data_IF_346819056753
#
_entry.id   IF_346819056753
#
_cell.length_a   1.000
_cell.length_b   1.000
_cell.length_c   1.000
_cell.angle_alpha   90.00
_cell.angle_beta   90.00
_cell.angle_gamma   90.00
#
_symmetry.space_group_name_H-M   'P 1'
#
loop_
_entity.id
_entity.type
_entity.pdbx_description
1 polymer ?
#
# COMPACT_ATOMS: atom_id res chain seq x y z
N UNK A 1 5.99 0.93 34.31
CA UNK A 1 6.00 0.69 33.00
C UNK A 1 4.47 0.38 32.90
N UNK A 2 3.85 0.92 31.58
CA UNK A 2 2.57 0.58 31.54
C UNK A 2 2.17 -0.33 30.40
N UNK A 3 3.27 -1.45 29.87
CA UNK A 3 3.00 -1.83 28.36
C UNK A 3 2.92 -3.50 28.72
N UNK A 4 2.00 -4.13 28.02
CA UNK A 4 1.15 -5.32 28.55
C UNK A 4 1.43 -6.60 27.14
N UNK A 5 2.50 -6.89 27.28
CA UNK A 5 2.86 -7.80 26.10
C UNK A 5 1.37 -8.81 25.82
N UNK A 6 1.03 -9.06 24.62
CA UNK A 6 -0.11 -10.18 24.28
C UNK A 6 0.91 -11.15 23.58
N UNK A 7 0.82 -12.12 24.18
CA UNK A 7 1.66 -13.79 23.32
C UNK A 7 0.59 -14.02 22.43
N UNK A 8 1.25 -14.47 21.23
CA UNK A 8 0.71 -15.20 19.86
C UNK A 8 1.01 -16.37 19.97
N UNK A 9 0.64 -17.45 19.57
CA UNK A 9 1.23 -18.84 19.35
C UNK A 9 1.67 -18.89 18.08
N UNK A 10 2.93 -19.78 18.34
CA UNK A 10 3.71 -20.19 17.26
C UNK A 10 3.01 -20.26 16.38
N UNK A 11 3.18 -20.24 14.61
CA UNK A 11 2.25 -20.55 13.65
C UNK A 11 0.77 -19.74 13.28
N UNK A 12 0.12 -19.02 14.23
CA UNK A 12 -0.82 -18.53 14.38
C UNK A 12 -0.73 -17.27 13.45
N UNK A 13 0.05 -16.92 12.40
CA UNK A 13 -0.09 -15.66 11.30
C UNK A 13 -1.60 -15.07 11.34
N UNK A 14 -2.59 -15.79 11.23
CA UNK A 14 -3.72 -15.26 11.31
C UNK A 14 -4.25 -13.95 11.83
N UNK A 15 -3.50 -14.13 13.25
CA UNK A 15 -3.64 -13.73 14.46
C UNK A 15 -2.96 -11.89 14.06
N UNK A 16 -2.23 -12.31 13.94
CA UNK A 16 -1.36 -11.29 13.60
C UNK A 16 -1.08 -10.66 11.62
N UNK A 17 -2.06 -10.90 11.13
CA UNK A 17 -2.35 -10.63 10.21
C UNK A 17 -2.39 -9.93 9.08
N UNK A 18 -2.97 -8.19 10.38
CA UNK A 18 -2.96 -7.12 9.88
C UNK A 18 -1.36 -6.73 9.81
N UNK A 19 -0.53 -7.33 10.72
CA UNK A 19 1.19 -6.97 10.26
C UNK A 19 1.27 -7.63 8.91
N UNK A 20 1.42 -9.23 9.29
CA UNK A 20 1.99 -10.20 7.99
C UNK A 20 1.21 -9.47 6.47
N UNK A 21 -0.02 -8.35 6.09
CA UNK A 21 -0.29 -8.34 5.14
C UNK A 21 0.36 -6.84 4.77
N UNK A 22 1.23 -5.97 5.51
CA UNK A 22 1.80 -4.85 5.16
C UNK A 22 2.97 -5.56 4.86
N UNK A 23 3.87 -6.78 4.89
CA UNK A 23 5.20 -7.59 4.69
C UNK A 23 5.18 -6.99 3.00
N UNK A 24 4.65 -7.59 2.81
CA UNK A 24 4.57 -7.79 1.01
C UNK A 24 4.17 -6.14 0.04
N UNK A 25 3.72 -5.21 0.48
CA UNK A 25 3.21 -3.65 0.02
C UNK A 25 5.14 -2.76 0.85
N UNK A 26 5.86 -3.47 1.84
CA UNK A 26 7.05 -2.92 2.60
C UNK A 26 7.79 -4.03 1.53
N UNK A 27 8.01 -4.69 1.71
CA UNK A 27 9.09 -5.37 0.35
C UNK A 27 9.12 -4.83 -0.74
N UNK A 28 8.03 -4.66 -1.83
CA UNK A 28 7.56 -4.17 -2.67
C UNK A 28 8.64 -2.87 -3.05
N UNK A 29 8.00 -1.85 -2.35
CA UNK A 29 8.52 -0.40 -2.45
C UNK A 29 10.07 -0.29 -1.67
N UNK A 30 10.56 -1.37 -1.26
CA UNK A 30 12.16 -1.45 -0.90
C UNK A 30 13.02 -2.32 -1.90
N UNK A 31 12.03 -3.02 -2.57
CA UNK A 31 12.91 -3.47 -3.58
C UNK A 31 13.22 -2.10 -5.01
N UNK A 32 11.72 -1.64 -5.29
CA UNK A 32 12.05 -0.78 -5.94
C UNK A 32 12.94 0.87 -5.35
N UNK A 33 13.09 1.14 -4.57
CA UNK A 33 13.56 2.31 -3.92
C UNK A 33 14.97 1.56 -4.26
N UNK A 34 15.68 0.33 -3.92
CA UNK A 34 16.88 -0.33 -3.56
C UNK A 34 17.29 -0.48 -5.04
N UNK A 35 16.47 -0.78 -5.90
CA UNK A 35 17.26 -0.65 -7.60
C UNK A 35 17.59 0.73 -7.96
N UNK A 36 16.78 1.91 -7.08
CA UNK A 36 16.92 3.35 -7.70
C UNK A 36 17.72 3.88 -7.30
N UNK A 37 18.39 3.61 -5.71
CA UNK A 37 18.86 4.66 -5.11
C UNK A 37 20.26 3.86 -3.79
N UNK A 38 20.56 2.47 -4.43
CA UNK A 38 21.17 1.70 -3.42
C UNK A 38 22.53 2.15 -3.84
N UNK A 39 23.01 3.06 -4.84
CA UNK A 39 24.67 3.51 -5.19
C UNK A 39 24.94 4.75 -4.50
N UNK A 40 23.27 5.78 -4.65
CA UNK A 40 23.46 6.64 -3.68
C UNK A 40 22.84 7.02 -1.80
N UNK A 41 22.50 5.80 -1.22
CA UNK A 41 22.17 5.86 -0.06
C UNK A 41 22.15 4.80 0.35
N UNK A 42 22.23 4.99 1.96
CA UNK A 42 22.27 3.50 2.91
C UNK A 42 21.23 2.98 2.93
N UNK A 43 21.29 1.36 3.12
CA UNK A 43 19.80 0.90 3.31
C UNK A 43 18.81 1.04 4.08
N UNK A 44 19.58 1.69 5.26
CA UNK A 44 18.74 2.21 6.43
C UNK A 44 17.74 3.74 6.08
N UNK A 45 18.19 4.14 4.79
CA UNK A 45 17.47 5.45 4.48
C UNK A 45 16.44 5.40 3.54
N UNK A 46 16.84 4.37 2.66
CA UNK A 46 16.38 3.39 1.42
C UNK A 46 14.62 2.59 2.74
N UNK A 47 15.21 2.12 3.69
CA UNK A 47 14.16 1.64 4.60
C UNK A 47 12.46 2.87 4.73
N UNK A 48 13.73 3.77 5.72
CA UNK A 48 13.08 4.92 5.76
C UNK A 48 11.96 5.46 4.93
N UNK A 49 12.38 5.50 3.97
CA UNK A 49 11.67 5.65 2.52
C UNK A 49 10.60 4.39 2.14
N UNK A 50 11.10 3.65 1.97
CA UNK A 50 10.22 2.43 1.84
C UNK A 50 8.95 2.55 2.88
N UNK A 51 9.26 3.13 4.25
CA UNK A 51 8.02 2.77 4.80
C UNK A 51 7.35 4.24 4.89
N UNK A 52 8.06 5.58 4.64
CA UNK A 52 7.10 6.51 4.17
C UNK A 52 5.72 6.24 3.54
N UNK A 53 6.64 6.03 1.83
CA UNK A 53 5.63 5.51 0.70
C UNK A 53 4.59 4.12 0.82
N UNK A 54 4.33 3.08 1.71
CA UNK A 54 4.08 2.61 2.42
C UNK A 54 2.55 3.64 3.23
N UNK A 55 3.17 4.15 4.27
CA UNK A 55 2.01 4.98 4.91
C UNK A 55 1.67 5.86 4.61
N UNK A 56 2.43 6.39 3.32
CA UNK A 56 0.77 7.41 2.27
C UNK A 56 0.66 6.65 1.33
N UNK A 57 0.83 5.65 1.01
CA UNK A 57 -0.43 5.00 0.00
C UNK A 57 -1.47 4.37 0.87
N UNK A 58 -3.14 4.27 -0.37
CA UNK A 58 -4.08 4.04 0.21
C UNK A 58 -3.86 2.52 0.21
N UNK A 59 -4.53 2.07 1.47
CA UNK A 59 -4.34 0.50 1.26
C UNK A 59 -5.81 -0.29 0.55
N UNK A 60 -5.89 -1.04 0.69
CA UNK A 60 -7.44 -1.95 -0.27
C UNK A 60 -8.59 -1.33 0.07
N UNK A 61 -8.82 -0.74 0.95
CA UNK A 61 -9.88 0.27 1.75
C UNK A 61 -9.91 1.56 1.74
N UNK A 62 -9.03 1.73 0.73
CA UNK A 62 -9.00 3.39 0.44
C UNK A 62 -8.08 4.45 1.89
N UNK A 63 -7.92 3.56 2.79
CA UNK A 63 -7.66 4.34 4.11
C UNK A 63 -6.11 4.06 3.75
N UNK A 64 -5.36 5.59 3.88
CA UNK A 64 -3.82 5.80 4.05
C UNK A 64 -3.61 6.48 5.40
N UNK A 65 -2.60 5.32 5.92
CA UNK A 65 -2.10 4.91 7.09
C UNK A 65 -1.86 6.66 7.77
N UNK A 66 -0.84 7.32 7.04
CA UNK A 66 -0.66 8.73 7.59
C UNK A 66 -2.12 9.98 7.59
N UNK A 67 -3.18 9.95 6.77
CA UNK A 67 -3.99 10.34 7.31
C UNK A 67 -4.70 10.42 8.32
N UNK A 68 -4.73 8.61 8.34
CA UNK A 68 -5.50 8.18 10.06
C UNK A 68 -4.90 8.68 11.18
N UNK A 69 -3.35 8.92 11.45
CA UNK A 69 -2.70 9.06 12.34
C UNK A 69 -2.42 10.40 12.59
N UNK A 70 -2.78 10.95 11.23
CA UNK A 70 -1.97 13.04 11.54
C UNK A 70 -2.89 13.61 10.99
N UNK A 71 -4.49 13.19 10.79
CA UNK A 71 -5.24 13.62 9.74
C UNK A 71 -5.05 15.02 8.36
N UNK A 72 -3.42 14.42 8.21
CA UNK A 72 -3.23 15.44 7.16
C UNK A 72 -1.68 14.98 6.69
N UNK A 73 -1.44 15.28 5.39
CA UNK A 73 -0.05 14.61 4.86
C UNK A 73 0.97 15.93 5.50
N UNK A 74 2.21 15.36 6.06
CA UNK A 74 2.68 16.60 6.76
C UNK A 74 3.79 16.95 5.66
N UNK A 75 3.89 18.52 5.97
CA UNK A 75 4.51 19.69 4.48
C UNK A 75 5.67 19.47 4.62
N UNK A 76 6.00 19.44 3.52
CA UNK A 76 7.20 19.95 3.34
C UNK A 76 7.56 21.26 3.08
N UNK A 77 8.04 21.69 3.89
CA UNK A 77 8.50 22.97 3.55
C UNK A 77 9.24 24.04 2.39
N UNK A 78 8.77 24.44 1.97
CA UNK A 78 8.70 25.14 -0.24
C UNK A 78 10.01 26.01 0.26
N UNK A 79 10.93 26.88 1.40
CA UNK A 79 11.31 27.74 0.81
C UNK A 79 13.19 27.54 1.05
N UNK A 80 13.68 26.32 0.47
CA UNK A 80 14.22 26.29 -0.83
C UNK A 80 14.53 25.48 -1.77
N UNK A 81 14.90 25.22 -2.80
CA UNK A 81 14.61 23.99 -3.83
C UNK A 81 15.40 23.07 -2.94
N UNK A 82 14.61 21.99 -2.98
CA UNK A 82 15.38 20.62 -2.64
C UNK A 82 16.78 20.56 -2.97
N UNK A 83 17.70 19.74 -2.35
CA UNK A 83 19.01 19.68 -3.19
C UNK A 83 18.90 18.55 -4.29
N UNK A 84 19.45 18.66 -5.26
CA UNK A 84 19.75 17.37 -6.33
C UNK A 84 19.03 16.16 -5.60
N UNK A 85 19.46 15.53 -4.85
CA UNK A 85 19.53 14.44 -3.69
C UNK A 85 18.09 14.24 -3.07
N UNK A 86 17.45 15.17 -2.87
CA UNK A 86 16.30 14.75 -2.56
C UNK A 86 15.25 14.95 -3.41
N UNK A 87 15.44 15.97 -4.54
CA UNK A 87 14.59 15.69 -6.10
C UNK A 87 14.96 14.27 -6.65
N UNK A 88 15.83 13.71 -6.49
CA UNK A 88 16.19 12.39 -7.21
C UNK A 88 15.34 10.71 -6.09
N UNK A 89 15.49 11.28 -4.35
CA UNK A 89 14.30 10.75 -3.30
C UNK A 89 12.94 10.86 -3.86
N UNK A 90 12.38 12.35 -3.96
CA UNK A 90 11.19 12.07 -4.43
C UNK A 90 10.51 11.54 -5.15
N UNK A 91 11.57 11.40 -6.64
CA UNK A 91 10.98 10.60 -7.80
C UNK A 91 10.93 9.49 -7.16
N UNK A 92 11.72 9.11 -6.58
CA UNK A 92 12.10 7.54 -6.38
C UNK A 92 10.61 6.76 -5.46
N UNK A 93 10.68 7.87 -4.35
CA UNK A 93 9.08 7.77 -3.39
C UNK A 93 7.71 7.52 -4.06
N UNK A 94 8.01 8.62 -5.74
CA UNK A 94 6.23 9.02 -6.10
C UNK A 94 6.46 7.42 -7.11
N UNK A 95 7.68 6.82 -7.67
CA UNK A 95 7.70 5.33 -8.56
C UNK A 95 7.04 4.74 -7.72
N UNK A 96 7.44 4.25 -6.43
CA UNK A 96 7.11 3.08 -5.29
C UNK A 96 6.10 3.23 -4.94
N UNK A 97 5.55 4.61 -4.77
CA UNK A 97 3.46 4.87 -4.49
C UNK A 97 2.90 4.66 -5.66
N UNK A 98 3.44 4.89 -7.02
CA UNK A 98 3.16 4.48 -8.03
C UNK A 98 2.81 3.16 -8.63
N UNK A 99 3.01 2.56 -7.78
CA UNK A 99 3.63 0.63 -7.95
C UNK A 99 2.79 -0.23 -7.19
N UNK A 100 2.65 0.26 -6.14
CA UNK A 100 2.15 0.19 -5.00
C UNK A 100 0.55 0.34 -5.45
N UNK A 101 0.12 1.41 -5.49
CA UNK A 101 -1.08 2.18 -6.16
C UNK A 101 -1.49 1.27 -7.03
N UNK A 102 -0.98 0.41 -8.03
CA UNK A 102 -0.74 -0.30 -9.34
C UNK A 102 -1.53 -1.89 -8.39
N UNK A 103 -0.59 -1.89 -8.06
CA UNK A 103 -1.08 -3.57 -6.85
C UNK A 103 -2.30 -2.89 -6.19
N UNK A 104 -2.69 -2.21 -5.14
CA UNK A 104 -3.84 -2.39 -4.62
C UNK A 104 -4.89 -2.09 -5.44
N UNK A 105 -4.99 -1.19 -6.55
CA UNK A 105 -6.27 -1.62 -7.36
C UNK A 105 -6.24 -2.72 -8.15
N UNK A 106 -5.39 -3.70 -8.31
CA UNK A 106 -5.40 -5.27 -9.28
C UNK A 106 -5.76 -5.70 -8.19
N UNK A 107 -5.33 -5.79 -7.00
CA UNK A 107 -6.18 -6.79 -5.41
C UNK A 107 -7.95 -6.07 -5.76
N UNK A 108 -7.83 -5.24 -5.50
CA UNK A 108 -9.33 -4.29 -5.30
C UNK A 108 -10.32 -5.18 -6.77
N UNK A 109 -9.98 -4.94 -8.11
CA UNK A 109 -10.47 -5.85 -8.99
C UNK A 109 -10.43 -7.08 -8.71
N UNK A 110 -10.01 -8.30 -7.96
CA UNK A 110 -9.91 -9.12 -7.84
C UNK A 110 -10.81 -9.34 -6.80
N UNK A 111 -10.72 -9.06 -5.61
CA UNK A 111 -11.78 -8.72 -4.74
C UNK A 111 -12.88 -8.50 -5.43
N UNK A 112 -13.12 -7.68 -6.18
CA UNK A 112 -14.92 -7.27 -6.70
C UNK A 112 -15.11 -8.47 -7.38
N UNK A 113 -14.21 -8.74 -8.07
CA UNK A 113 -14.63 -10.09 -9.25
C UNK A 113 -15.15 -11.38 -8.20
N UNK A 114 -14.17 -11.79 -7.29
CA UNK A 114 -14.15 -12.84 -6.21
C UNK A 114 -15.46 -12.65 -5.47
N UNK A 115 -16.14 -11.31 -5.28
CA UNK A 115 -17.54 -11.27 -4.88
C UNK A 115 -18.96 -11.94 -5.05
N UNK A 116 -18.95 -12.99 -4.73
CA UNK A 116 -20.52 -13.47 -5.76
C UNK A 116 -21.68 -12.89 -5.35
N UNK A 117 -21.28 -11.52 -5.05
CA UNK A 117 -22.73 -10.60 -4.69
C UNK A 117 -22.90 -10.00 -6.27
N UNK A 118 -22.36 -10.34 -7.60
CA UNK A 118 -23.65 -10.02 -8.66
C UNK A 118 -24.68 -10.38 -8.92
N UNK A 119 -25.30 -9.42 -9.73
CA UNK A 119 -26.74 -9.59 -10.16
C UNK A 119 -27.22 -11.04 -10.61
N UNK A 120 -27.86 -11.81 -9.94
CA UNK A 120 -28.35 -12.94 -10.64
C UNK A 120 -28.85 -13.14 -11.38
N UNK A 121 -27.61 -13.57 -12.86
CA UNK A 121 -28.31 -13.53 -14.19
C UNK A 121 -28.38 -14.70 -14.51
N UNK A 122 -29.13 -15.70 -13.80
CA UNK A 122 -29.27 -17.11 -13.95
C UNK A 122 -30.76 -17.12 -14.69
N UNK A 123 -31.29 -15.80 -14.28
CA UNK A 123 -32.85 -15.75 -14.65
C UNK A 123 -33.30 -15.42 -16.11
N UNK A 124 -32.21 -13.99 -16.24
CA UNK A 124 -32.11 -13.73 -17.70
C UNK A 124 -31.18 -14.36 -18.62
N UNK A 125 -30.53 -15.58 -18.16
CA UNK A 125 -29.98 -16.28 -19.49
C UNK A 125 -31.16 -17.28 -19.73
N UNK A 126 -32.47 -17.19 -19.07
CA UNK A 126 -33.77 -18.18 -19.22
C UNK A 126 -34.56 -17.27 -20.12
N UNK A 127 -34.05 -16.50 -20.45
CA UNK A 127 -35.26 -15.16 -20.91
C UNK A 127 -35.27 -15.41 -22.69
N UNK A 128 -36.23 -15.69 -23.26
CA UNK A 128 -36.63 -15.98 -24.39
C UNK A 128 -36.32 -14.62 -25.42
N UNK A 129 -35.48 -14.58 -26.54
CA UNK A 129 -35.40 -13.84 -27.24
C UNK A 129 -36.17 -12.94 -27.74
N UNK A 130 -35.82 -11.48 -27.57
CA UNK A 130 -37.09 -10.28 -27.21
C UNK A 130 -38.09 -10.28 -26.07
N UNK A 131 -37.65 -10.51 -24.79
CA UNK A 131 -38.38 -10.43 -23.79
C UNK A 131 -37.85 -8.66 -23.52
N UNK A 132 -38.45 -7.68 -23.53
CA UNK A 132 -38.53 -7.02 -22.71
C UNK A 132 -38.24 -7.02 -21.17
#
# INVERSE_FOLDING_TARGET
MGVTCKQVPTEAHWSVGKTERYHAPLRRAWDILHDELQDDMSDEAILQMAVKAVNDTAGPDGLVPTLLVFGAYPRMTTESPPAPSMVRRSEAIQKATKALRKLTAERQVADALNTRNGPATADMLALPLQSE
#
